data_IF_028697210264
#
_entry.id   IF_028697210264
#
_cell.length_a   1.000
_cell.length_b   1.000
_cell.length_c   1.000
_cell.angle_alpha   90.00
_cell.angle_beta   90.00
_cell.angle_gamma   90.00
#
_symmetry.space_group_name_H-M   'P 1'
#
loop_
_entity.id
_entity.type
_entity.pdbx_description
1 polymer ?
#
# COMPACT_ATOMS: atom_id res chain seq x y z
N UNK A 1 -19.99 -35.37 2.21
CA UNK A 1 -21.53 -34.34 2.38
C UNK A 1 -21.32 -32.96 1.55
N UNK A 2 -22.48 -33.26 0.48
CA UNK A 2 -22.83 -31.92 -0.19
C UNK A 2 -23.24 -31.19 0.73
N UNK A 3 -23.00 -29.62 0.73
CA UNK A 3 -23.59 -28.72 1.33
C UNK A 3 -24.78 -28.48 0.66
N UNK A 4 -25.71 -28.54 1.57
CA UNK A 4 -27.33 -27.66 1.30
C UNK A 4 -27.54 -26.44 1.29
N UNK A 5 -28.70 -26.06 -0.03
CA UNK A 5 -29.10 -24.69 -0.09
C UNK A 5 -28.79 -23.63 0.58
N UNK A 6 -29.77 -23.86 2.00
CA UNK A 6 -29.57 -23.32 3.38
C UNK A 6 -28.17 -22.98 3.78
N UNK A 7 -27.15 -23.65 3.88
CA UNK A 7 -25.99 -23.76 5.05
C UNK A 7 -25.54 -22.88 3.74
N UNK A 8 -25.72 -22.83 2.27
CA UNK A 8 -24.61 -22.08 1.23
C UNK A 8 -25.54 -20.84 1.75
N UNK A 9 -27.16 -20.47 1.48
CA UNK A 9 -27.27 -19.41 1.80
C UNK A 9 -26.93 -18.61 3.25
N UNK A 10 -26.86 -19.30 4.34
CA UNK A 10 -26.46 -18.66 5.59
C UNK A 10 -24.75 -18.57 5.57
N UNK A 11 -24.09 -19.32 4.89
CA UNK A 11 -22.98 -18.61 4.61
C UNK A 11 -22.62 -17.27 3.71
N UNK A 12 -23.55 -17.35 2.62
CA UNK A 12 -23.66 -16.42 2.02
C UNK A 12 -23.70 -14.66 2.68
N UNK A 13 -25.04 -14.93 3.41
CA UNK A 13 -25.24 -14.20 4.48
C UNK A 13 -24.15 -13.46 5.74
N UNK A 14 -23.59 -14.37 5.88
CA UNK A 14 -22.65 -14.43 6.98
C UNK A 14 -21.49 -13.21 6.65
N UNK A 15 -20.71 -13.96 5.34
CA UNK A 15 -19.97 -12.84 4.36
C UNK A 15 -20.31 -11.78 4.02
N UNK A 16 -21.53 -11.53 3.54
CA UNK A 16 -21.99 -10.28 3.64
C UNK A 16 -21.85 -9.60 4.27
N UNK A 17 -22.73 -9.94 4.84
CA UNK A 17 -22.60 -8.97 6.85
C UNK A 17 -21.69 -8.85 7.24
N UNK A 18 -20.59 -9.80 7.41
CA UNK A 18 -19.14 -9.41 7.51
C UNK A 18 -18.45 -7.99 6.48
N UNK A 19 -18.93 -8.28 5.41
CA UNK A 19 -18.15 -7.36 4.48
C UNK A 19 -18.52 -5.56 4.88
N UNK A 20 -19.80 -5.60 4.90
CA UNK A 20 -20.73 -4.70 5.10
C UNK A 20 -19.91 -4.19 6.51
N UNK A 21 -19.41 -4.82 7.54
CA UNK A 21 -18.81 -4.24 8.90
C UNK A 21 -16.93 -3.93 8.57
N UNK A 22 -16.94 -4.29 7.11
CA UNK A 22 -14.93 -4.14 6.95
C UNK A 22 -15.15 -3.02 6.31
N UNK A 23 -16.11 -3.18 5.52
CA UNK A 23 -16.25 -1.74 4.47
C UNK A 23 -16.97 -0.34 5.25
N UNK A 24 -17.05 -0.44 6.40
CA UNK A 24 -17.56 0.49 7.09
C UNK A 24 -18.56 0.97 6.68
N UNK A 25 -19.59 0.14 5.77
CA UNK A 25 -21.38 1.01 5.78
C UNK A 25 -21.44 1.41 6.31
N UNK A 26 -21.97 2.61 6.29
CA UNK A 26 -23.05 3.68 6.86
C UNK A 26 -24.18 3.46 6.33
N UNK A 27 -25.35 3.40 6.83
CA UNK A 27 -26.41 2.69 6.35
C UNK A 27 -27.54 4.25 6.00
N UNK A 28 -27.32 5.27 6.57
CA UNK A 28 -27.97 6.26 7.12
C UNK A 28 -27.29 7.11 5.55
N UNK A 29 -26.00 7.06 5.50
CA UNK A 29 -25.63 8.22 4.25
C UNK A 29 -25.30 6.80 2.83
N UNK A 30 -25.46 5.70 2.67
CA UNK A 30 -24.95 5.00 1.82
C UNK A 30 -23.38 4.96 1.54
N UNK A 31 -22.94 5.22 2.54
CA UNK A 31 -21.23 5.41 2.16
C UNK A 31 -20.24 4.38 3.08
N UNK A 32 -19.37 4.10 2.06
CA UNK A 32 -18.52 2.62 1.94
C UNK A 32 -16.98 2.96 2.01
N UNK A 33 -16.14 2.19 2.17
CA UNK A 33 -14.69 1.96 1.84
C UNK A 33 -14.60 1.17 0.59
N UNK A 34 -13.91 1.18 -0.21
CA UNK A 34 -13.89 0.33 -1.44
C UNK A 34 -13.12 -0.78 -1.46
N UNK A 35 -12.06 -0.79 0.01
CA UNK A 35 -11.04 -1.63 -0.04
C UNK A 35 -11.66 -2.59 1.64
N UNK A 36 -10.95 -3.49 2.25
CA UNK A 36 -11.23 -4.05 3.65
C UNK A 36 -9.61 -3.99 4.02
N UNK A 37 -9.67 -3.98 5.52
CA UNK A 37 -8.04 -4.45 6.00
C UNK A 37 -7.92 -5.74 6.20
N UNK A 38 -8.45 -6.61 5.67
CA UNK A 38 -8.27 -7.72 5.97
C UNK A 38 -7.01 -8.08 4.35
N UNK A 39 -7.13 -6.95 3.47
CA UNK A 39 -6.38 -7.33 2.39
C UNK A 39 -7.13 -8.48 1.17
N UNK A 40 -8.63 -8.90 1.20
CA UNK A 40 -9.27 -9.47 0.54
C UNK A 40 -9.66 -8.63 -0.39
N UNK A 41 -9.66 -9.00 -1.82
CA UNK A 41 -9.84 -7.72 -2.62
C UNK A 41 -10.76 -9.03 -4.08
N UNK A 42 -10.95 -8.46 -5.29
CA UNK A 42 -11.94 -8.68 -6.21
C UNK A 42 -13.25 -9.43 -6.19
N UNK A 43 -13.49 -10.77 -6.89
CA UNK A 43 -14.78 -11.01 -6.86
C UNK A 43 -14.43 -12.72 -6.10
N UNK A 44 -13.92 -12.83 -4.75
CA UNK A 44 -13.28 -14.03 -4.15
C UNK A 44 -14.07 -13.78 -2.83
N UNK A 45 -14.56 -12.35 -2.34
CA UNK A 45 -15.88 -12.00 -1.42
C UNK A 45 -17.00 -11.61 -2.00
N UNK A 46 -17.92 -11.05 -1.34
CA UNK A 46 -19.46 -10.72 -2.12
C UNK A 46 -18.99 -9.24 -2.59
N UNK A 47 -19.92 -8.62 -3.56
CA UNK A 47 -19.78 -7.49 -3.97
C UNK A 47 -19.88 -6.14 -3.10
N UNK A 48 -19.44 -4.97 -3.39
CA UNK A 48 -19.73 -4.15 -2.74
C UNK A 48 -21.15 -3.84 -2.97
N UNK A 49 -22.10 -3.07 -2.07
CA UNK A 49 -23.20 -2.34 -2.44
C UNK A 49 -23.49 -1.73 -3.35
N UNK A 50 -22.79 -1.49 -4.19
CA UNK A 50 -22.81 -0.18 -5.91
C UNK A 50 -22.42 -1.66 -6.83
N UNK A 51 -22.54 -2.97 -6.39
CA UNK A 51 -22.40 -3.63 -7.59
C UNK A 51 -20.75 -3.85 -8.10
N UNK A 52 -19.84 -3.79 -7.49
CA UNK A 52 -18.45 -3.46 -8.25
C UNK A 52 -17.99 -4.28 -7.07
N UNK A 53 -16.53 -4.98 -7.53
CA UNK A 53 -15.37 -5.73 -6.61
C UNK A 53 -14.93 -4.80 -5.60
N UNK A 54 -14.57 -5.56 -4.62
CA UNK A 54 -14.12 -5.13 -3.83
C UNK A 54 -12.52 -4.14 -4.23
N UNK A 55 -11.93 -3.46 -4.02
CA UNK A 55 -11.14 -3.11 -4.82
C UNK A 55 -9.27 -3.32 -3.41
N UNK A 56 -8.32 -2.69 -3.99
CA UNK A 56 -7.10 -2.04 -2.90
C UNK A 56 -6.58 -1.07 -2.36
N UNK A 57 -6.45 -0.70 -1.20
CA UNK A 57 -6.02 0.77 -0.96
C UNK A 57 -5.15 1.51 -2.29
N UNK A 58 -5.74 2.59 -2.77
CA UNK A 58 -5.17 2.63 -4.01
C UNK A 58 -3.57 3.74 -3.08
N UNK A 59 -3.82 4.23 -1.68
CA UNK A 59 -2.63 5.48 -1.49
C UNK A 59 -2.14 3.95 -0.36
N UNK A 60 -2.56 2.86 -0.34
CA UNK A 60 -1.54 1.94 0.67
C UNK A 60 -0.36 1.32 0.62
N UNK A 61 0.02 0.58 1.30
CA UNK A 61 1.20 -0.34 0.69
C UNK A 61 0.84 -1.39 -0.65
N UNK A 62 -0.31 -1.65 -0.58
CA UNK A 62 -0.52 -2.75 -1.45
C UNK A 62 -1.69 -2.60 -2.12
N UNK A 63 -1.60 -2.19 -3.21
CA UNK A 63 -2.43 -1.07 -4.15
C UNK A 63 -2.83 -2.06 -5.05
N UNK A 64 -2.38 -3.48 -5.14
CA UNK A 64 -2.62 -4.04 -6.29
C UNK A 64 -3.35 -5.32 -6.27
N UNK A 65 -4.53 -5.86 -6.22
CA UNK A 65 -4.91 -7.05 -6.43
C UNK A 65 -4.79 -7.93 -6.99
N UNK A 66 -4.43 -9.13 -6.40
CA UNK A 66 -3.97 -10.57 -7.32
C UNK A 66 -4.97 -11.41 -8.08
N UNK A 67 -4.83 -11.93 -8.90
CA UNK A 67 -5.80 -13.08 -9.45
C UNK A 67 -6.16 -13.49 -8.28
N UNK A 68 -5.54 -13.50 -7.52
CA UNK A 68 -5.83 -15.03 -6.44
C UNK A 68 -6.84 -13.70 -4.94
N UNK A 69 -7.15 -12.94 -5.51
CA UNK A 69 -8.24 -11.93 -4.59
C UNK A 69 -7.38 -11.34 -3.41
N UNK A 70 -6.07 -11.22 -3.37
CA UNK A 70 -5.39 -10.70 -2.13
C UNK A 70 -4.74 -8.90 -2.57
N UNK A 71 -4.71 -8.42 -2.03
CA UNK A 71 -4.16 -7.21 -1.70
C UNK A 71 -2.57 -7.54 -1.59
N UNK A 72 -1.87 -6.78 -2.78
CA UNK A 72 -0.25 -6.64 -2.28
C UNK A 72 0.66 -5.45 -3.25
N UNK A 73 1.30 -5.88 -3.65
CA UNK A 73 2.38 -4.57 -4.27
C UNK A 73 3.67 -5.57 -5.09
N UNK A 74 4.01 -6.63 -5.35
CA UNK A 74 4.68 -7.45 -6.07
C UNK A 74 4.90 -7.18 -7.42
N UNK A 75 5.54 -7.80 -8.48
CA UNK A 75 5.50 -8.10 -9.98
C UNK A 75 3.90 -9.15 -9.87
N UNK A 76 3.94 -10.40 -9.20
CA UNK A 76 2.58 -11.16 -9.17
C UNK A 76 1.20 -10.22 -8.89
N UNK A 77 1.30 -9.65 -8.08
CA UNK A 77 0.08 -8.53 -7.77
C UNK A 77 -0.39 -7.65 -8.85
N UNK A 78 0.67 -7.32 -9.60
CA UNK A 78 0.38 -5.68 -10.48
C UNK A 78 0.34 -6.47 -11.79
N UNK A 79 1.10 -7.18 -12.12
CA UNK A 79 1.87 -7.60 -13.48
C UNK A 79 1.48 -8.89 -13.84
N UNK A 80 0.05 -9.51 -13.37
CA UNK A 80 -0.12 -10.53 -13.91
C UNK A 80 -1.57 -10.48 -14.85
N UNK A 81 -2.19 -11.22 -15.82
CA UNK A 81 -3.06 -11.35 -16.69
C UNK A 81 -4.24 -10.85 -16.27
N UNK A 82 -4.79 -10.99 -14.78
CA UNK A 82 -5.80 -10.60 -14.44
C UNK A 82 -6.01 -10.06 -12.56
N UNK A 83 -5.20 -9.31 -12.37
CA UNK A 83 -4.55 -8.19 -11.13
C UNK A 83 -5.15 -6.76 -11.76
N UNK A 84 -6.10 -6.23 -11.15
CA UNK A 84 -6.06 -4.72 -10.77
C UNK A 84 -5.37 -3.74 -10.42
N UNK A 85 -4.73 -3.21 -10.79
CA UNK A 85 -3.78 -1.83 -9.99
C UNK A 85 -4.14 -0.43 -9.80
N UNK A 86 -4.62 -0.41 -8.60
CA UNK A 86 -5.80 1.38 -8.21
C UNK A 86 -4.92 2.15 -8.02
N UNK A 87 -3.26 2.11 -8.32
CA UNK A 87 -2.50 3.44 -7.80
C UNK A 87 -3.05 4.48 -8.52
N UNK A 88 -4.04 4.67 -9.68
CA UNK A 88 -4.30 5.71 -10.33
C UNK A 88 -5.88 6.22 -9.38
N UNK A 89 -5.91 5.60 -8.96
CA UNK A 89 -6.96 6.24 -8.04
C UNK A 89 -6.50 7.10 -6.70
N UNK A 90 -5.58 7.50 -6.47
CA UNK A 90 -4.62 8.26 -5.25
C UNK A 90 -3.96 9.25 -5.97
N UNK A 91 -4.59 10.45 -5.45
CA UNK A 91 -3.27 11.39 -5.40
C UNK A 91 -2.12 11.53 -4.40
N UNK A 92 -1.29 11.25 -4.11
CA UNK A 92 -0.06 10.97 -3.10
C UNK A 92 0.93 12.40 -2.88
N UNK A 93 0.39 13.08 -2.34
CA UNK A 93 1.51 14.61 -1.86
C UNK A 93 1.98 14.18 -0.76
N UNK A 94 3.14 14.57 -1.08
CA UNK A 94 4.46 14.60 -0.24
C UNK A 94 3.64 15.82 1.59
N UNK A 95 3.90 15.14 2.69
CA UNK A 95 3.71 15.96 3.77
C UNK A 95 4.88 16.18 4.70
N UNK A 96 5.76 15.39 4.76
CA UNK A 96 6.95 15.44 5.71
C UNK A 96 8.16 14.14 5.92
N UNK A 97 8.86 14.40 6.29
CA UNK A 97 9.54 12.80 6.91
C UNK A 97 9.84 12.76 8.16
N UNK A 98 9.93 11.77 8.84
CA UNK A 98 10.38 11.42 10.44
C UNK A 98 11.87 9.97 10.11
N UNK A 99 12.45 10.71 11.43
CA UNK A 99 13.47 9.44 11.67
C UNK A 99 12.79 8.16 12.65
N UNK A 100 13.33 7.42 11.37
CA UNK A 100 12.55 5.76 11.52
C UNK A 100 14.05 5.45 12.37
N UNK A 101 15.25 4.94 12.07
CA UNK A 101 16.54 4.79 12.93
C UNK A 101 17.90 5.39 12.52
N UNK A 102 18.49 5.93 13.39
CA UNK A 102 19.81 6.09 13.22
C UNK A 102 20.16 5.00 13.31
N UNK A 103 22.02 5.56 12.68
CA UNK A 103 22.85 4.08 12.47
C UNK A 103 22.68 3.09 11.88
N UNK A 104 21.72 3.17 11.19
CA UNK A 104 20.99 2.03 9.89
C UNK A 104 21.14 2.46 8.49
N UNK A 105 20.91 1.56 7.52
CA UNK A 105 20.46 1.37 6.42
C UNK A 105 19.66 0.58 5.82
N UNK A 106 19.01 0.56 4.98
CA UNK A 106 17.98 -0.01 4.65
C UNK A 106 18.02 -1.47 4.32
N UNK A 107 17.30 -2.41 4.89
CA UNK A 107 17.32 -3.63 4.48
C UNK A 107 17.75 -4.55 3.73
N UNK A 108 16.88 -3.78 2.54
CA UNK A 108 17.19 -3.98 1.01
C UNK A 108 16.53 -2.63 0.22
N UNK A 109 17.25 -2.64 -0.42
CA UNK A 109 17.58 -1.53 -1.43
C UNK A 109 16.53 -1.74 -2.46
N UNK A 110 15.37 -0.49 -2.73
CA UNK A 110 14.64 -0.95 -3.98
C UNK A 110 15.32 -0.06 -4.85
N UNK A 111 15.42 1.33 -4.88
CA UNK A 111 16.06 1.92 -5.70
C UNK A 111 17.46 3.44 -5.40
N UNK A 112 18.29 3.35 -6.16
CA UNK A 112 18.98 4.45 -5.44
C UNK A 112 18.31 5.66 -6.66
N UNK A 113 18.27 6.77 -6.15
CA UNK A 113 18.08 8.50 -5.83
C UNK A 113 19.20 8.80 -6.58
N UNK A 114 20.48 8.85 -6.02
CA UNK A 114 21.50 9.78 -6.36
C UNK A 114 21.94 10.34 -5.77
N UNK A 115 22.50 11.99 -5.78
CA UNK A 115 23.13 12.66 -4.94
C UNK A 115 21.98 13.61 -4.50
N UNK A 116 21.64 13.40 -3.22
CA UNK A 116 20.68 14.93 -3.18
C UNK A 116 21.53 15.22 -1.90
N UNK A 117 21.02 16.85 -2.04
CA UNK A 117 21.19 17.65 -0.94
C UNK A 117 21.31 17.91 0.67
N UNK A 118 19.46 16.59 0.93
CA UNK A 118 18.95 16.70 1.88
C UNK A 118 17.97 15.48 2.01
N UNK A 119 17.17 15.08 3.10
CA UNK A 119 16.80 13.51 3.16
C UNK A 119 15.00 13.71 2.85
N UNK A 120 14.90 15.52 2.85
CA UNK A 120 13.53 16.26 2.75
C UNK A 120 13.71 15.86 1.00
N UNK A 121 14.43 16.14 0.15
CA UNK A 121 14.77 16.13 -1.13
C UNK A 121 14.64 14.93 -1.93
N UNK A 122 15.12 13.80 -0.75
CA UNK A 122 15.22 12.78 -1.33
C UNK A 122 13.95 12.08 -1.52
N UNK A 123 12.77 11.96 -0.33
CA UNK A 123 11.73 11.87 -0.12
C UNK A 123 10.35 12.27 -1.17
N UNK A 124 10.45 13.54 -1.78
CA UNK A 124 10.13 13.65 -2.85
C UNK A 124 10.34 13.43 -4.10
N UNK A 125 11.61 12.20 -4.02
CA UNK A 125 11.59 11.38 -5.02
C UNK A 125 11.10 9.79 -4.56
N UNK A 126 11.04 9.31 -3.68
CA UNK A 126 10.65 8.57 -3.12
C UNK A 126 9.01 8.50 -3.25
N UNK A 127 8.19 9.02 -3.18
CA UNK A 127 6.81 9.41 -2.94
C UNK A 127 5.87 9.14 -4.22
N UNK A 128 6.38 8.82 -5.71
CA UNK A 128 6.04 8.45 -6.36
C UNK A 128 6.18 7.11 -6.90
N UNK A 129 6.99 6.38 -5.86
CA UNK A 129 7.54 4.96 -6.15
C UNK A 129 7.02 4.34 -5.09
N UNK A 130 5.85 3.73 -5.00
CA UNK A 130 5.47 3.24 -4.10
C UNK A 130 6.32 1.71 -3.68
N UNK A 131 7.43 0.87 -4.47
CA UNK A 131 7.94 -0.21 -4.60
C UNK A 131 9.02 0.21 -3.13
N UNK A 132 9.07 1.71 -2.60
CA UNK A 132 9.91 2.54 -2.02
C UNK A 132 9.48 1.94 -0.52
N UNK A 133 8.35 1.92 -0.44
CA UNK A 133 8.30 1.36 1.13
C UNK A 133 7.66 2.74 2.02
N UNK A 134 7.46 3.80 1.39
CA UNK A 134 7.66 5.36 2.00
C UNK A 134 8.98 5.14 2.82
N UNK A 135 9.98 4.37 2.26
CA UNK A 135 10.94 4.64 3.42
C UNK A 135 12.14 4.94 2.55
N UNK A 136 13.73 5.55 2.89
CA UNK A 136 14.64 5.88 2.26
C UNK A 136 15.72 6.03 3.92
N UNK A 137 16.96 6.31 2.93
CA UNK A 137 18.32 5.78 3.61
C UNK A 137 19.17 6.98 3.36
N UNK A 138 19.41 7.88 4.11
CA UNK A 138 20.27 9.12 3.85
C UNK A 138 21.73 9.15 4.78
N UNK A 139 22.65 9.72 4.06
CA UNK A 139 24.13 10.02 5.06
C UNK A 139 23.89 11.54 4.78
N UNK A 140 23.98 12.10 6.49
CA UNK A 140 24.12 13.50 6.61
C UNK A 140 25.81 14.21 6.35
N UNK A 141 26.39 13.00 6.85
CA UNK A 141 28.24 13.20 6.99
C UNK A 141 28.48 13.14 5.74
N UNK A 142 27.91 11.91 4.26
CA UNK A 142 28.40 12.03 2.77
C UNK A 142 27.44 11.97 2.03
N UNK A 143 26.51 13.33 1.67
CA UNK A 143 25.63 13.47 0.74
C UNK A 143 25.92 12.98 -0.43
N UNK A 144 27.32 12.46 -0.52
CA UNK A 144 27.34 12.44 -2.20
C UNK A 144 27.36 11.06 -2.60
N UNK A 145 27.19 10.14 -1.74
CA UNK A 145 27.15 8.58 -1.08
C UNK A 145 25.59 8.72 -1.85
N UNK A 146 24.97 9.55 -1.92
CA UNK A 146 22.98 9.30 -2.61
C UNK A 146 22.31 8.77 -1.73
N UNK A 147 21.45 9.11 -2.25
CA UNK A 147 20.20 8.83 -1.43
C UNK A 147 19.60 7.38 -1.87
N UNK A 148 18.97 6.43 -1.36
CA UNK A 148 18.64 4.81 -1.38
C UNK A 148 16.96 5.08 -1.01
N UNK A 149 15.83 4.19 -1.90
CA UNK A 149 15.13 3.92 -1.00
C UNK A 149 14.95 2.54 -0.80
N UNK A 150 14.19 2.31 0.59
CA UNK A 150 14.35 1.22 0.92
C UNK A 150 12.91 0.27 0.32
N UNK A 151 13.22 -0.82 0.13
CA UNK A 151 11.99 -2.30 -0.63
C UNK A 151 10.75 -1.98 0.76
N UNK A 152 9.62 -1.93 0.04
CA UNK A 152 8.69 -1.63 0.19
C UNK A 152 8.28 -2.83 1.26
N UNK A 153 8.04 -3.00 2.45
CA UNK A 153 7.97 -3.81 3.24
C UNK A 153 9.31 -4.60 4.53
N UNK A 154 10.26 -3.42 3.71
CA UNK A 154 11.55 -4.27 4.25
C UNK A 154 11.73 -2.59 5.36
N UNK A 155 12.69 -2.55 6.22
CA UNK A 155 12.67 -1.72 7.40
C UNK A 155 14.40 -0.95 7.23
N UNK A 156 14.69 -0.53 8.15
CA UNK A 156 16.16 -0.71 9.11
C UNK A 156 16.50 -1.54 8.98
N UNK A 157 17.60 -2.12 8.53
CA UNK A 157 18.57 -3.35 8.78
C UNK A 157 19.14 -3.36 9.91
N UNK A 158 19.67 -4.59 10.31
CA UNK A 158 20.07 -4.88 12.20
C UNK A 158 21.41 -4.75 11.61
N UNK A 159 22.37 -4.75 10.98
CA UNK A 159 23.79 -3.88 11.25
C UNK A 159 23.62 -2.52 11.34
N UNK A 160 24.96 -1.96 12.55
CA UNK A 160 25.03 -1.05 12.70
C UNK A 160 25.90 -0.25 11.63
N UNK A 161 25.49 0.79 10.88
CA UNK A 161 26.15 2.17 9.94
C UNK A 161 26.14 3.33 10.24
N UNK A 162 27.18 3.73 11.12
CA UNK A 162 27.03 4.77 11.60
C UNK A 162 27.01 6.07 10.89
N UNK A 163 27.10 6.12 9.65
CA UNK A 163 26.74 7.28 8.47
C UNK A 163 25.40 7.27 7.79
N UNK A 164 25.01 6.58 7.83
CA UNK A 164 23.54 6.07 7.89
C UNK A 164 22.23 6.51 8.69
N UNK A 165 21.11 6.92 8.07
CA UNK A 165 20.31 7.23 8.85
C UNK A 165 18.88 6.66 7.97
N UNK A 166 17.68 5.88 8.09
CA UNK A 166 16.69 5.59 7.70
C UNK A 166 15.40 6.85 8.57
N UNK A 167 14.63 7.19 7.54
CA UNK A 167 13.69 8.02 7.33
C UNK A 167 12.40 7.18 7.03
N UNK A 168 11.19 7.37 7.56
CA UNK A 168 9.75 6.89 6.91
C UNK A 168 8.95 8.24 6.36
N UNK A 169 8.66 8.59 5.12
CA UNK A 169 8.32 9.73 4.30
C UNK A 169 6.41 9.55 4.72
N UNK A 170 6.23 10.72 5.16
CA UNK A 170 4.55 10.63 5.81
C UNK A 170 3.99 11.71 4.37
N UNK A 171 2.72 10.92 3.47
CA UNK A 171 1.89 12.12 2.46
C UNK A 171 0.87 11.82 3.33
N UNK A 172 -0.08 12.96 2.47
CA UNK A 172 -1.20 12.93 2.08
C UNK A 172 -1.87 12.02 1.05
N UNK A 173 -2.64 11.58 1.42
CA UNK A 173 -3.69 10.49 0.41
C UNK A 173 -4.79 11.09 0.12
N UNK A 174 -5.37 11.41 -0.85
CA UNK A 174 -6.45 12.34 -1.20
C UNK A 174 -6.88 10.81 -2.74
N UNK A 175 -7.80 10.13 -2.32
CA UNK A 175 -8.60 9.61 -3.10
C UNK A 175 -9.39 10.35 -4.43
N UNK A 176 -8.69 10.21 -5.55
CA UNK A 176 -9.53 10.80 -7.00
C UNK A 176 -9.97 9.61 -7.18
N UNK A 177 -11.84 9.77 -7.88
CA UNK A 177 -12.12 9.71 -8.59
C UNK A 177 -11.55 9.27 -10.02
N UNK A 178 -10.99 7.55 -10.19
CA UNK A 178 -10.92 7.37 -11.49
C UNK A 178 -11.59 8.44 -12.82
N UNK A 179 -10.77 8.91 -13.55
CA UNK A 179 -11.80 9.35 -14.68
C UNK A 179 -12.49 7.65 -15.39
N UNK A 180 -13.63 8.06 -16.08
CA UNK A 180 -14.26 7.38 -16.29
C UNK A 180 -13.49 6.65 -17.93
#
# INVERSE_FOLDING_TARGET
EEETDEERQKRQQEEEREQRQLIQYNEATKSFRRWRPDFKCGNRVPLLPDGEVIECDPGGETPCCSNLGWCGKSSDHCKCDLCSDYRSGAEVTYKGIKLAAEHRECETIAHNMGSQATPQACAELVVPHIECGRSLMFSHKYPEWGCRCCQAGTGAGYEEKPYWTVYTVEVDVKLVKAAP
#
